data_IF_163456183518
#
_entry.id   IF_163456183518
#
_cell.length_a   1.000
_cell.length_b   1.000
_cell.length_c   1.000
_cell.angle_alpha   90.00
_cell.angle_beta   90.00
_cell.angle_gamma   90.00
#
_symmetry.space_group_name_H-M   'P 1'
#
loop_
_entity.id
_entity.type
_entity.pdbx_description
1 polymer ?
#
# COMPACT_ATOMS: atom_id res chain seq x y z
N UNK A 1 1.45 31.95 -9.59
CA UNK A 1 2.26 30.77 -9.56
C UNK A 1 1.08 29.74 -9.90
N UNK A 2 1.48 28.82 -10.89
CA UNK A 2 0.86 27.69 -11.75
C UNK A 2 0.14 26.68 -10.82
N UNK A 3 -0.91 26.73 -10.07
CA UNK A 3 -1.23 25.71 -9.10
C UNK A 3 -1.13 24.25 -10.05
N UNK A 4 -0.22 23.16 -9.33
CA UNK A 4 -0.43 21.64 -10.50
C UNK A 4 -1.56 21.27 -9.52
N UNK A 5 -2.15 20.74 -11.08
CA UNK A 5 -3.20 19.62 -11.12
C UNK A 5 -3.01 18.68 -10.94
N UNK A 6 -3.40 17.27 -10.62
CA UNK A 6 -3.31 15.84 -10.75
C UNK A 6 -5.20 15.66 -11.53
N UNK A 7 -4.84 14.14 -11.74
CA UNK A 7 -6.12 13.73 -12.13
C UNK A 7 -5.88 12.38 -10.98
N UNK A 8 -7.18 12.37 -10.66
CA UNK A 8 -7.64 10.86 -9.52
C UNK A 8 -8.78 10.16 -10.68
N UNK A 9 -8.02 9.08 -10.85
CA UNK A 9 -9.05 7.91 -11.44
C UNK A 9 -9.46 8.57 -12.58
N UNK A 10 -10.58 8.26 -13.19
CA UNK A 10 -11.14 8.85 -15.09
C UNK A 10 -11.24 10.19 -15.06
N UNK A 11 -11.63 10.75 -13.35
CA UNK A 11 -12.62 11.63 -13.91
C UNK A 11 -11.91 13.52 -13.19
N UNK A 12 -11.41 13.12 -11.33
CA UNK A 12 -11.11 13.72 -10.29
C UNK A 12 -9.95 14.66 -10.42
N UNK A 13 -10.02 15.77 -11.12
CA UNK A 13 -8.95 16.73 -10.74
C UNK A 13 -8.89 17.45 -9.24
N UNK A 14 -7.66 17.29 -8.96
CA UNK A 14 -7.63 17.97 -7.48
C UNK A 14 -6.11 18.57 -7.62
N UNK A 15 -5.73 20.11 -7.11
CA UNK A 15 -4.81 20.69 -7.05
C UNK A 15 -3.94 20.07 -5.25
N UNK A 16 -2.72 20.33 -5.53
CA UNK A 16 -1.52 20.17 -4.82
C UNK A 16 -2.09 20.80 -3.69
N UNK A 17 -2.18 20.69 -2.43
CA UNK A 17 -1.82 21.77 -1.73
C UNK A 17 -0.63 21.59 -0.64
N UNK A 18 -0.28 22.97 0.70
CA UNK A 18 1.27 22.44 1.36
C UNK A 18 0.67 21.56 2.43
N UNK A 19 0.18 20.74 2.67
CA UNK A 19 -0.64 20.24 4.63
C UNK A 19 -0.52 18.51 3.51
N UNK A 20 0.34 18.11 3.86
CA UNK A 20 0.05 16.21 3.73
C UNK A 20 -0.81 16.24 5.18
N UNK A 21 -1.14 14.52 4.57
CA UNK A 21 -1.94 14.47 5.58
C UNK A 21 -0.41 13.72 7.20
N UNK A 22 -1.23 14.15 8.46
CA UNK A 22 -0.29 14.33 9.18
C UNK A 22 -0.08 13.03 10.32
N UNK A 23 -1.08 11.70 9.27
CA UNK A 23 -1.09 10.38 10.00
C UNK A 23 -0.24 9.79 10.20
N UNK A 24 -0.04 9.17 10.83
CA UNK A 24 1.19 7.62 10.75
C UNK A 24 0.07 6.18 9.88
N UNK A 25 0.67 6.46 8.66
CA UNK A 25 0.41 5.09 7.95
C UNK A 25 0.26 3.83 8.64
N UNK A 26 -0.99 3.29 8.38
CA UNK A 26 -1.09 1.53 9.25
C UNK A 26 -0.78 0.92 8.00
N UNK A 27 0.24 -0.19 7.95
CA UNK A 27 -0.22 -1.15 6.74
C UNK A 27 -0.63 -2.51 7.69
N UNK A 28 -1.67 -2.62 7.82
CA UNK A 28 -2.26 -4.05 8.25
C UNK A 28 -2.33 -5.25 7.02
N UNK A 29 -1.78 -5.91 7.36
CA UNK A 29 -1.07 -6.73 6.84
C UNK A 29 -2.09 -7.90 6.58
N UNK A 30 -2.73 -8.52 7.55
CA UNK A 30 -3.62 -9.18 6.91
C UNK A 30 -4.85 -8.83 5.87
N UNK A 31 -5.45 -7.69 6.24
CA UNK A 31 -6.25 -7.37 5.08
C UNK A 31 -5.81 -6.59 3.76
N UNK A 32 -4.17 -6.67 3.70
CA UNK A 32 -3.34 -6.36 2.65
C UNK A 32 -3.82 -4.70 2.25
N UNK A 33 -3.45 -4.04 3.39
CA UNK A 33 -4.01 -2.54 3.07
C UNK A 33 -3.35 -1.77 4.24
N UNK A 34 -2.81 -0.56 3.09
CA UNK A 34 -2.25 0.70 3.54
C UNK A 34 -3.30 1.71 4.03
N UNK A 35 -3.82 1.90 5.56
CA UNK A 35 -4.50 2.90 5.78
C UNK A 35 -3.61 4.38 6.46
N UNK A 36 -4.30 5.38 5.95
CA UNK A 36 -3.56 7.15 6.51
C UNK A 36 -5.08 7.45 6.59
N UNK A 37 -5.28 7.44 8.19
CA UNK A 37 -6.76 8.44 8.45
C UNK A 37 -6.71 8.86 10.34
N UNK A 38 -7.39 9.72 10.33
CA UNK A 38 -7.33 9.95 11.87
C UNK A 38 -8.18 8.86 12.59
N UNK A 39 -8.87 8.21 11.91
CA UNK A 39 -9.64 6.72 12.69
C UNK A 39 -9.01 5.64 13.42
N UNK A 40 -9.37 5.53 14.85
CA UNK A 40 -8.50 4.00 15.17
C UNK A 40 -9.39 2.78 15.22
N UNK A 41 -10.78 2.68 14.60
CA UNK A 41 -11.00 1.32 14.43
C UNK A 41 -12.35 2.06 13.78
N UNK A 42 -12.68 0.83 13.34
CA UNK A 42 -14.06 0.87 12.01
C UNK A 42 -15.21 1.62 12.69
N UNK A 43 -15.42 1.87 14.04
CA UNK A 43 -16.73 2.69 13.66
C UNK A 43 -16.27 4.47 14.06
N UNK A 44 -15.13 4.54 14.29
CA UNK A 44 -14.48 6.17 13.60
C UNK A 44 -14.45 6.15 12.44
N UNK A 45 -14.10 5.01 11.74
CA UNK A 45 -14.34 4.98 10.38
C UNK A 45 -15.78 5.41 9.95
N UNK A 46 -16.78 4.68 10.19
CA UNK A 46 -17.91 4.64 10.13
C UNK A 46 -18.31 6.06 9.99
N UNK A 47 -18.05 7.29 11.56
CA UNK A 47 -18.02 8.06 11.93
C UNK A 47 -17.52 9.77 10.36
N UNK A 48 -16.59 9.29 10.04
CA UNK A 48 -16.02 9.89 8.81
C UNK A 48 -17.27 9.91 7.61
N UNK A 49 -17.47 8.79 7.73
CA UNK A 49 -18.38 9.05 5.84
C UNK A 49 -19.02 9.85 5.84
N UNK A 50 -20.13 10.00 6.77
CA UNK A 50 -21.18 11.28 6.61
C UNK A 50 -20.40 12.33 6.17
N UNK A 51 -19.55 12.69 6.56
CA UNK A 51 -18.79 14.41 6.61
C UNK A 51 -18.01 14.11 4.99
N UNK A 52 -17.72 13.68 4.28
CA UNK A 52 -16.79 13.00 3.61
C UNK A 52 -17.46 12.58 2.03
N UNK A 53 -16.76 13.06 0.89
CA UNK A 53 -16.84 12.20 -0.14
C UNK A 53 -15.62 12.11 -1.02
N UNK A 54 -15.29 10.81 -2.07
CA UNK A 54 -14.60 10.70 -2.78
C UNK A 54 -14.61 9.67 -3.44
N UNK A 55 -13.43 8.80 -4.08
CA UNK A 55 -14.30 7.11 -4.09
C UNK A 55 -14.86 6.38 -2.89
N UNK A 56 -15.87 5.97 -3.57
CA UNK A 56 -16.67 4.99 -2.55
C UNK A 56 -17.22 3.67 -2.81
N UNK A 57 -16.69 2.61 -2.04
CA UNK A 57 -16.88 1.78 -2.09
C UNK A 57 -18.52 1.27 -2.90
N UNK A 58 -18.58 1.59 -4.05
CA UNK A 58 -19.65 0.82 -4.73
C UNK A 58 -19.56 -0.47 -4.66
N UNK A 59 -20.58 -1.74 -4.13
CA UNK A 59 -20.91 -2.76 -4.41
C UNK A 59 -20.16 -3.59 -5.12
N UNK A 60 -19.60 -4.67 -4.94
CA UNK A 60 -17.95 -5.04 -5.58
C UNK A 60 -17.02 -4.15 -6.52
N UNK A 61 -16.95 -2.73 -5.87
CA UNK A 61 -15.79 -2.59 -6.66
C UNK A 61 -14.49 -2.63 -5.93
N UNK A 62 -13.35 -2.79 -6.41
CA UNK A 62 -11.92 -2.83 -6.01
C UNK A 62 -11.19 -1.83 -5.31
N UNK A 63 -12.15 -0.29 -6.28
CA UNK A 63 -11.25 0.59 -5.89
C UNK A 63 -10.55 1.08 -4.13
N UNK A 64 -9.26 1.45 -4.51
CA UNK A 64 -8.47 2.39 -3.95
C UNK A 64 -9.35 3.43 -3.19
N UNK A 65 -9.47 4.08 -1.80
CA UNK A 65 -10.06 4.91 -1.03
C UNK A 65 -9.78 6.17 -0.87
N UNK A 66 -9.95 7.20 -1.08
CA UNK A 66 -9.27 8.36 -1.19
C UNK A 66 -11.10 8.89 -0.69
N UNK A 67 -10.98 9.95 0.72
CA UNK A 67 -11.51 10.32 1.43
C UNK A 67 -11.28 12.12 1.38
N UNK A 68 -12.15 13.09 1.11
CA UNK A 68 -11.98 14.35 0.98
C UNK A 68 -13.19 15.18 2.07
N UNK A 69 -12.68 16.08 2.95
CA UNK A 69 -13.82 16.29 3.33
C UNK A 69 -14.74 17.58 2.91
N UNK A 70 -15.76 17.59 3.48
CA UNK A 70 -16.74 17.92 2.62
C UNK A 70 -16.94 19.45 2.45
N UNK A 71 -16.28 20.36 3.22
CA UNK A 71 -16.15 21.60 3.83
C UNK A 71 -15.05 22.17 3.34
N UNK A 72 -13.99 21.78 3.09
CA UNK A 72 -12.42 22.04 2.75
C UNK A 72 -12.08 21.35 1.52
N UNK A 73 -12.81 20.55 0.84
CA UNK A 73 -12.70 19.63 -0.04
C UNK A 73 -11.34 19.15 0.05
N UNK A 74 -10.47 19.32 0.91
CA UNK A 74 -8.91 18.19 1.48
C UNK A 74 -8.92 17.59 1.76
N UNK A 75 -8.14 16.65 1.36
CA UNK A 75 -8.34 15.31 1.45
C UNK A 75 -7.77 14.64 2.76
N UNK A 76 -8.52 13.52 3.53
CA UNK A 76 -8.94 14.01 4.72
C UNK A 76 -8.38 12.04 5.13
N UNK A 77 -8.87 11.49 4.42
CA UNK A 77 -8.16 9.96 4.20
C UNK A 77 -8.22 9.41 3.71
N UNK A 78 -7.20 8.33 3.34
CA UNK A 78 -6.98 7.28 2.28
C UNK A 78 -7.01 5.43 3.04
N UNK A 79 -7.01 4.69 1.97
CA UNK A 79 -6.53 3.20 2.08
C UNK A 79 -6.39 2.80 0.46
N UNK A 80 -5.09 2.24 0.88
CA UNK A 80 -4.49 1.69 -0.30
C UNK A 80 -4.73 0.22 -0.05
N UNK A 81 -4.88 -0.66 -1.18
CA UNK A 81 -4.58 -1.78 -1.41
C UNK A 81 -3.75 -3.04 -1.71
N UNK A 82 -2.71 -3.65 -1.63
CA UNK A 82 -1.56 -4.41 -2.39
C UNK A 82 -2.27 -5.23 -3.11
N UNK A 83 -1.55 -5.06 -4.67
CA UNK A 83 -2.52 -5.92 -5.41
C UNK A 83 -1.83 -7.76 -5.51
N UNK A 84 -2.86 -8.68 -6.47
CA UNK A 84 -2.52 -9.84 -5.64
C UNK A 84 -1.14 -10.28 -6.44
N UNK A 85 -0.59 -9.15 -7.84
CA UNK A 85 0.24 -9.87 -8.11
C UNK A 85 0.98 -9.62 -7.98
N UNK A 86 2.39 -9.83 -7.88
CA UNK A 86 3.88 -9.35 -7.37
C UNK A 86 5.06 -9.48 -8.91
N UNK A 87 5.61 -8.47 -9.10
CA UNK A 87 6.47 -8.57 -9.80
C UNK A 87 8.14 -8.29 -9.68
N UNK A 88 8.72 -8.93 -10.22
CA UNK A 88 10.26 -9.10 -10.28
C UNK A 88 10.60 -8.23 -10.96
N UNK A 89 11.36 -6.96 -10.66
CA UNK A 89 11.87 -5.56 -11.71
C UNK A 89 13.61 -6.15 -11.97
N UNK A 90 13.98 -6.68 -13.12
CA UNK A 90 15.18 -6.60 -13.24
C UNK A 90 15.59 -5.17 -12.44
N UNK A 91 17.61 -5.31 -12.00
CA UNK A 91 18.33 -4.15 -11.03
C UNK A 91 18.52 -3.03 -12.02
N UNK A 92 18.36 -3.52 -13.47
CA UNK A 92 18.85 -2.89 -14.69
C UNK A 92 17.98 -1.58 -14.64
N UNK A 93 16.64 -1.20 -14.32
CA UNK A 93 15.88 -0.02 -14.01
C UNK A 93 16.52 1.20 -13.16
N UNK A 94 17.36 0.60 -12.06
CA UNK A 94 17.88 1.56 -11.15
C UNK A 94 18.39 2.64 -11.33
N UNK A 95 18.59 3.64 -12.96
CA UNK A 95 19.85 4.35 -13.35
C UNK A 95 18.68 5.52 -14.26
N UNK A 96 16.82 5.22 -13.61
CA UNK A 96 16.28 6.69 -14.34
C UNK A 96 16.58 7.40 -13.05
N UNK A 97 16.81 8.93 -13.61
CA UNK A 97 16.89 9.92 -12.84
C UNK A 97 15.46 10.45 -11.62
N UNK A 98 15.89 10.68 -10.47
CA UNK A 98 15.03 10.32 -9.13
C UNK A 98 13.97 11.36 -9.51
N UNK A 99 13.11 11.05 -9.73
CA UNK A 99 11.25 11.45 -9.78
C UNK A 99 11.47 13.14 -9.04
N UNK A 100 10.68 13.93 -9.79
CA UNK A 100 10.64 15.31 -8.77
C UNK A 100 10.02 14.73 -7.60
N UNK A 101 10.51 14.79 -6.74
CA UNK A 101 9.79 14.65 -5.34
C UNK A 101 8.81 15.81 -4.39
N UNK A 102 7.56 15.73 -3.97
CA UNK A 102 6.69 16.85 -3.85
C UNK A 102 6.34 16.39 -2.77
N UNK A 103 6.24 17.40 -1.71
CA UNK A 103 5.56 16.94 0.21
C UNK A 103 4.29 17.92 -0.05
N UNK A 104 3.07 17.65 0.36
CA UNK A 104 2.05 18.06 0.55
C UNK A 104 0.67 17.35 -0.18
N UNK A 105 -0.56 17.86 0.34
CA UNK A 105 -1.57 17.44 0.54
C UNK A 105 -2.82 17.11 -1.11
N UNK A 106 -3.54 17.26 -0.88
CA UNK A 106 -5.04 17.17 -2.19
C UNK A 106 -5.84 18.00 -1.77
N UNK A 107 -6.05 19.08 -2.48
CA UNK A 107 -7.73 19.75 -2.65
C UNK A 107 -8.54 19.45 -3.81
N UNK A 108 -9.88 18.29 -3.71
CA UNK A 108 -10.71 18.09 -4.75
C UNK A 108 -11.27 19.36 -5.42
N UNK A 109 -11.33 19.66 -6.95
CA UNK A 109 -11.81 20.74 -7.97
C UNK A 109 -13.37 20.39 -7.03
N UNK A 110 -13.93 19.59 -7.07
CA UNK A 110 -15.69 19.39 -7.21
C UNK A 110 -16.01 18.30 -5.84
N UNK A 111 -16.73 18.80 -4.76
CA UNK A 111 -17.41 18.15 -4.51
C UNK A 111 -18.61 16.57 -4.42
N UNK A 112 -17.62 15.95 -4.80
CA UNK A 112 -18.58 14.73 -5.86
C UNK A 112 -17.91 13.42 -5.87
N UNK A 113 -18.51 12.10 -5.71
CA UNK A 113 -17.92 10.87 -5.33
C UNK A 113 -17.15 10.47 -7.38
N UNK A 114 -16.15 9.26 -7.43
CA UNK A 114 -15.57 9.31 -8.24
C UNK A 114 -14.77 7.72 -8.07
N UNK A 115 -14.62 7.13 -9.25
CA UNK A 115 -13.95 5.87 -9.07
C UNK A 115 -12.66 5.89 -9.05
N UNK A 116 -11.85 5.01 -8.28
CA UNK A 116 -10.14 5.02 -8.24
C UNK A 116 -10.17 4.07 -8.49
N UNK A 117 -9.40 3.12 -9.92
CA UNK A 117 -9.30 1.99 -9.62
C UNK A 117 -7.51 1.71 -9.20
N UNK A 118 -8.16 0.46 -8.35
CA UNK A 118 -6.49 -0.69 -7.75
C UNK A 118 -5.19 -0.41 -8.87
N UNK A 119 -4.52 -0.26 -8.03
CA UNK A 119 -3.30 -1.08 -8.38
C UNK A 119 -3.16 -2.50 -8.43
N UNK A 120 -2.93 -2.90 -9.77
CA UNK A 120 -2.69 -4.63 -10.09
C UNK A 120 -1.25 -5.21 -10.10
N UNK A 121 -0.44 -4.58 -10.02
CA UNK A 121 0.74 -5.06 -9.66
C UNK A 121 1.37 -4.15 -8.82
N UNK A 122 2.34 -5.13 -7.59
CA UNK A 122 3.25 -4.70 -6.73
C UNK A 122 5.11 -5.03 -7.28
N UNK A 123 5.85 -4.27 -6.97
CA UNK A 123 7.15 -4.81 -6.52
C UNK A 123 7.14 -4.14 -5.68
N UNK A 124 8.19 -5.19 -4.31
CA UNK A 124 8.82 -4.62 -2.95
C UNK A 124 10.01 -5.58 -3.42
N UNK A 125 11.38 -5.00 -3.16
CA UNK A 125 12.55 -5.04 -2.94
C UNK A 125 13.18 -6.19 -2.44
N UNK A 126 13.92 -7.23 -2.00
CA UNK A 126 14.43 -8.02 -1.08
C UNK A 126 14.15 -7.60 0.42
N UNK A 127 15.39 -6.42 0.54
CA UNK A 127 15.18 -5.70 1.89
C UNK A 127 13.84 -5.05 2.52
N UNK A 128 12.95 -5.24 1.59
CA UNK A 128 11.77 -3.87 1.73
C UNK A 128 11.95 -2.62 2.18
N UNK A 129 12.70 -1.92 1.32
CA UNK A 129 12.97 -0.99 1.56
C UNK A 129 11.71 -0.10 1.06
N UNK A 130 11.41 -0.34 0.07
CA UNK A 130 10.00 0.37 -0.97
C UNK A 130 8.90 -0.40 -1.19
N UNK A 131 7.87 -0.62 -0.74
CA UNK A 131 7.04 -1.24 -1.39
C UNK A 131 6.09 -0.47 -2.33
N UNK A 132 6.17 -0.55 -3.86
CA UNK A 132 5.43 0.04 -4.73
C UNK A 132 4.00 -0.73 -5.95
N UNK A 133 3.21 0.48 -5.72
CA UNK A 133 2.16 -0.43 -6.75
C UNK A 133 1.73 0.43 -7.59
N UNK A 134 1.25 -0.57 -8.93
CA UNK A 134 0.71 0.32 -9.86
C UNK A 134 -0.37 -0.26 -10.75
N UNK A 135 -1.02 0.72 -11.36
CA UNK A 135 -2.70 0.26 -12.18
C UNK A 135 -1.85 -0.69 -13.22
N UNK A 136 -1.14 -0.91 -13.66
CA UNK A 136 -0.26 -2.11 -14.83
C UNK A 136 1.15 -2.20 -14.64
N UNK A 137 1.50 -3.25 -15.48
CA UNK A 137 3.30 -4.04 -15.42
C UNK A 137 3.77 -2.81 -16.30
N UNK A 138 2.94 -2.32 -17.19
CA UNK A 138 3.77 -0.82 -18.00
C UNK A 138 3.95 0.45 -17.05
N UNK A 139 3.50 0.30 -16.47
CA UNK A 139 3.66 1.52 -15.64
C UNK A 139 4.64 1.40 -14.20
N UNK A 140 5.85 0.41 -14.03
CA UNK A 140 6.89 -0.04 -13.39
C UNK A 140 7.88 0.40 -14.25
N UNK A 141 7.62 0.50 -15.61
CA UNK A 141 8.89 0.51 -16.85
C UNK A 141 8.99 1.80 -16.62
N UNK A 142 8.28 2.79 -16.47
CA UNK A 142 7.74 4.17 -17.28
C UNK A 142 8.82 4.93 -16.48
N UNK A 143 9.34 6.25 -16.74
CA UNK A 143 9.38 7.15 -16.04
C UNK A 143 8.45 7.88 -15.34
N UNK A 144 8.84 8.44 -13.86
CA UNK A 144 7.52 8.63 -13.40
C UNK A 144 8.29 10.31 -13.23
N UNK A 145 6.82 11.40 -13.55
CA UNK A 145 6.85 12.91 -13.88
C UNK A 145 7.24 13.24 -12.60
N UNK A 146 6.69 13.19 -11.07
CA UNK A 146 6.19 13.20 -9.74
C UNK A 146 6.28 11.88 -8.94
N UNK A 147 6.60 12.24 -7.83
CA UNK A 147 5.84 11.74 -6.96
C UNK A 147 5.62 12.79 -5.49
N UNK A 148 4.75 12.80 -5.38
CA UNK A 148 3.33 13.03 -4.10
C UNK A 148 3.63 12.40 -2.98
N UNK A 149 4.25 12.98 -1.93
CA UNK A 149 4.59 12.98 -0.42
C UNK A 149 3.32 12.83 0.33
N UNK A 150 2.18 12.27 0.17
CA UNK A 150 1.18 12.55 0.60
C UNK A 150 0.51 12.21 2.22
N UNK A 151 1.32 11.62 2.86
CA UNK A 151 1.88 11.27 4.16
C UNK A 151 3.25 10.81 4.98
N UNK A 152 3.69 10.64 5.99
CA UNK A 152 4.86 10.37 6.49
C UNK A 152 4.93 8.51 5.50
N UNK A 153 6.25 8.81 4.59
CA UNK A 153 6.52 7.22 4.04
C UNK A 153 5.47 6.90 2.75
N UNK A 154 4.24 7.33 2.56
CA UNK A 154 3.49 7.24 1.69
C UNK A 154 3.27 8.39 0.24
N UNK A 155 3.65 7.66 -0.38
CA UNK A 155 3.47 8.73 -2.14
C UNK A 155 2.38 8.27 -3.00
N UNK A 156 1.92 8.88 -3.66
CA UNK A 156 1.05 9.16 -4.90
C UNK A 156 2.42 8.92 -5.96
N UNK A 157 2.36 7.80 -7.25
CA UNK A 157 3.10 8.12 -8.36
C UNK A 157 2.61 8.80 -9.39
N UNK A 158 3.25 9.49 -9.95
CA UNK A 158 2.40 10.22 -11.10
C UNK A 158 2.73 10.30 -12.34
N UNK A 159 2.35 9.81 -13.31
CA UNK A 159 2.78 9.61 -15.11
C UNK A 159 1.71 10.06 -15.84
N UNK A 160 2.33 10.91 -16.87
CA UNK A 160 1.47 11.87 -17.78
C UNK A 160 0.32 12.77 -16.67
N UNK A 161 0.45 12.86 -15.91
CA UNK A 161 -0.47 14.27 -14.83
C UNK A 161 -0.76 13.08 -14.14
N UNK A 162 -1.27 11.95 -14.22
CA UNK A 162 -2.32 11.04 -13.33
C UNK A 162 -1.66 10.04 -12.87
N UNK A 163 -2.59 10.24 -11.71
CA UNK A 163 -2.42 9.03 -10.61
C UNK A 163 -2.05 7.53 -10.99
N UNK A 164 -1.02 6.94 -11.36
CA UNK A 164 -0.39 5.89 -11.93
C UNK A 164 -0.30 4.30 -10.90
N UNK A 165 -0.39 5.03 -9.93
CA UNK A 165 0.15 3.79 -8.66
C UNK A 165 0.38 4.69 -7.54
N UNK A 166 0.94 3.98 -6.32
CA UNK A 166 1.53 4.44 -5.06
C UNK A 166 2.75 3.74 -4.79
N UNK A 167 3.38 4.48 -3.47
CA UNK A 167 4.58 3.79 -2.77
C UNK A 167 4.19 3.82 -1.46
N UNK A 168 5.29 3.11 -0.34
CA UNK A 168 5.25 2.89 1.13
C UNK A 168 6.57 2.26 1.08
N UNK A 169 7.26 3.13 1.64
CA UNK A 169 8.97 3.19 2.23
C UNK A 169 8.75 3.15 3.61
N UNK A 170 9.59 1.75 3.67
CA UNK A 170 10.29 1.27 4.90
C UNK A 170 8.34 0.18 5.46
N UNK A 171 8.15 -0.12 4.81
CA UNK A 171 6.64 -0.73 4.83
C UNK A 171 6.78 -1.83 5.90
N UNK A 172 7.85 -2.07 6.52
CA UNK A 172 7.77 -2.91 7.89
C UNK A 172 7.73 -2.44 9.13
N UNK A 173 8.20 -0.83 8.95
CA UNK A 173 7.63 0.48 10.40
C UNK A 173 6.51 0.28 10.44
N UNK A 174 5.62 0.11 9.61
CA UNK A 174 4.14 0.33 9.70
C UNK A 174 3.60 -1.14 9.79
N UNK A 175 3.93 -1.79 9.75
CA UNK A 175 3.14 -3.61 10.14
C UNK A 175 2.42 -3.45 11.27
N UNK A 176 0.56 -3.35 10.67
CA UNK A 176 -0.15 -3.09 12.18
C UNK A 176 -1.05 -4.91 11.50
N UNK A 177 -1.67 -5.10 12.54
CA UNK A 177 -2.80 -6.53 12.54
C UNK A 177 -4.27 -5.00 12.54
N UNK A 178 -4.90 -5.12 11.63
CA UNK A 178 -6.10 -4.02 11.25
C UNK A 178 -5.77 -2.41 11.55
N UNK A 179 -6.44 -1.82 12.45
CA UNK A 179 -6.14 -0.25 12.97
C UNK A 179 -5.28 -0.03 13.70
N UNK A 180 -4.66 -1.04 14.64
CA UNK A 180 -3.42 -0.94 15.92
C UNK A 180 -2.81 0.51 15.43
N UNK A 181 -2.24 1.09 15.94
CA UNK A 181 -1.11 2.14 15.77
C UNK A 181 0.31 1.35 15.31
N UNK A 182 1.06 1.83 14.37
CA UNK A 182 2.33 0.98 14.42
C UNK A 182 3.17 1.43 15.24
N UNK A 183 4.18 0.21 16.12
CA UNK A 183 5.36 0.65 16.80
C UNK A 183 6.27 1.65 16.34
N UNK A 184 6.87 2.33 17.24
CA UNK A 184 7.77 3.27 17.29
C UNK A 184 8.97 3.17 17.13
N UNK A 185 8.93 1.58 17.49
CA UNK A 185 10.68 1.42 17.89
C UNK A 185 11.16 0.84 15.83
N UNK A 186 12.16 1.38 15.70
CA UNK A 186 12.52 0.75 14.05
C UNK A 186 12.49 -0.80 13.94
N UNK A 187 11.94 -0.86 13.02
CA UNK A 187 12.09 -2.46 12.32
C UNK A 187 13.36 -3.45 12.49
N UNK A 188 13.65 -4.30 12.62
CA UNK A 188 14.81 -5.33 12.62
C UNK A 188 14.91 -5.49 11.24
N UNK A 189 16.37 -5.76 10.37
CA UNK A 189 16.72 -6.13 9.50
C UNK A 189 15.89 -7.16 9.16
N UNK A 190 16.05 -8.44 9.78
CA UNK A 190 15.55 -9.94 9.63
C UNK A 190 13.62 -9.87 9.43
N UNK A 191 13.24 -8.61 10.15
CA UNK A 191 11.80 -8.41 9.89
C UNK A 191 11.42 -7.79 8.48
N UNK A 192 12.09 -7.21 8.18
CA UNK A 192 11.76 -6.29 6.67
C UNK A 192 12.40 -7.23 5.50
N UNK A 193 12.96 -8.32 5.69
CA UNK A 193 13.33 -9.65 4.72
C UNK A 193 12.05 -10.36 4.74
N UNK A 194 11.56 -10.46 5.83
CA UNK A 194 10.50 -11.92 6.01
C UNK A 194 9.55 -10.89 5.65
N UNK A 195 9.25 -9.89 5.62
CA UNK A 195 7.94 -9.00 5.19
C UNK A 195 7.85 -9.00 3.50
N UNK A 196 9.25 -8.73 2.87
CA UNK A 196 9.28 -9.21 1.19
C UNK A 196 9.12 -10.62 1.08
N UNK A 197 9.87 -11.40 1.67
CA UNK A 197 9.56 -12.99 1.26
C UNK A 197 7.69 -13.14 1.92
N UNK A 198 6.79 -12.65 2.45
CA UNK A 198 5.76 -13.19 3.04
C UNK A 198 4.60 -11.97 2.19
N UNK A 199 5.25 -11.16 1.38
CA UNK A 199 4.38 -10.30 0.02
C UNK A 199 4.84 -10.88 -0.93
N UNK A 200 5.51 -11.81 -0.80
CA UNK A 200 5.51 -12.74 -2.33
C UNK A 200 4.87 -14.16 -2.53
N UNK A 201 4.63 -14.63 -1.09
CA UNK A 201 3.69 -15.91 -0.73
C UNK A 201 2.41 -15.16 -0.88
N UNK A 202 2.49 -14.28 -0.15
CA UNK A 202 0.59 -13.98 -0.78
C UNK A 202 0.30 -13.45 -2.03
N UNK A 203 0.69 -13.22 -2.65
CA UNK A 203 0.73 -13.02 -4.09
C UNK A 203 0.94 -13.67 -5.44
N UNK A 204 0.31 -13.63 -6.73
CA UNK A 204 0.66 -14.66 -7.40
C UNK A 204 2.14 -13.92 -7.97
N UNK A 205 2.73 -14.75 -8.33
CA UNK A 205 2.26 -16.14 -8.97
C UNK A 205 2.46 -17.15 -7.90
N UNK A 206 3.52 -16.97 -6.62
CA UNK A 206 3.76 -17.47 -5.49
C UNK A 206 2.57 -18.49 -4.79
N UNK A 207 1.68 -17.72 -5.00
CA UNK A 207 0.12 -18.14 -4.07
C UNK A 207 -0.67 -19.38 -4.88
N UNK A 208 -0.70 -18.76 -6.19
CA UNK A 208 -1.45 -19.79 -6.96
C UNK A 208 -0.60 -21.14 -7.25
N UNK A 209 0.70 -20.86 -6.96
CA UNK A 209 1.74 -22.35 -7.14
C UNK A 209 1.52 -22.90 -5.78
N UNK A 210 1.38 -22.49 -4.75
CA UNK A 210 0.60 -23.22 -3.01
C UNK A 210 -0.80 -24.07 -3.41
N UNK A 211 -1.32 -22.72 -4.04
CA UNK A 211 -3.05 -23.56 -4.58
C UNK A 211 -2.97 -24.87 -5.22
N UNK A 212 -1.52 -24.77 -6.41
CA UNK A 212 -1.34 -25.92 -7.37
C UNK A 212 -0.83 -27.03 -6.61
N UNK A 213 -0.42 -26.76 -5.51
CA UNK A 213 0.29 -27.90 -4.74
C UNK A 213 1.95 -28.18 -4.77
N UNK A 214 2.61 -27.52 -5.74
CA UNK A 214 3.85 -27.06 -5.88
C UNK A 214 4.79 -27.17 -4.82
N UNK A 215 5.89 -28.57 -5.07
CA UNK A 215 6.84 -28.74 -3.99
C UNK A 215 7.71 -27.25 -3.46
N UNK A 216 8.00 -26.70 -4.31
CA UNK A 216 9.03 -25.21 -4.26
C UNK A 216 8.39 -24.59 -3.39
N UNK A 217 7.01 -24.09 -3.92
CA UNK A 217 6.08 -23.13 -3.44
C UNK A 217 5.83 -23.33 -1.84
N UNK A 218 5.53 -25.28 -1.53
CA UNK A 218 5.34 -25.69 -0.72
C UNK A 218 6.48 -25.51 0.78
N UNK A 219 7.62 -25.57 0.00
CA UNK A 219 9.09 -25.61 0.65
C UNK A 219 9.32 -24.06 1.01
N UNK A 220 9.31 -23.49 0.37
CA UNK A 220 9.63 -21.68 0.73
C UNK A 220 8.12 -21.17 2.16
N UNK A 221 6.80 -21.66 1.43
CA UNK A 221 5.75 -21.68 2.93
C UNK A 221 6.49 -22.01 4.02
N UNK A 222 6.73 -23.05 4.12
CA UNK A 222 7.08 -23.75 5.58
C UNK A 222 8.17 -23.05 5.94
N UNK A 223 9.50 -22.70 4.93
CA UNK A 223 10.67 -22.33 5.58
C UNK A 223 10.28 -20.90 5.92
N UNK A 224 9.58 -19.87 5.47
CA UNK A 224 9.49 -18.56 6.09
C UNK A 224 8.67 -19.20 7.27
N UNK A 225 7.25 -19.69 7.30
CA UNK A 225 6.77 -20.04 8.88
C UNK A 225 7.70 -20.51 9.47
N UNK A 226 8.44 -21.37 9.42
CA UNK A 226 9.65 -21.82 10.48
C UNK A 226 10.40 -20.32 11.09
N UNK A 227 10.63 -19.76 10.05
CA UNK A 227 11.84 -18.37 10.02
C UNK A 227 10.61 -17.57 10.84
N UNK A 228 9.96 -17.06 10.83
CA UNK A 228 9.05 -16.43 11.56
C UNK A 228 8.54 -16.53 13.01
N UNK A 229 8.26 -18.37 13.31
CA UNK A 229 8.18 -18.68 14.14
C UNK A 229 9.66 -18.70 15.01
N UNK A 230 10.75 -18.87 14.97
CA UNK A 230 12.03 -19.38 15.62
C UNK A 230 12.42 -17.48 16.01
N UNK A 231 11.92 -16.74 15.16
CA UNK A 231 12.78 -14.80 14.81
C UNK A 231 12.25 -14.37 16.44
N UNK A 232 13.37 -14.10 17.19
CA UNK A 232 13.21 -13.32 18.71
C UNK A 232 13.28 -11.88 18.21
N UNK A 233 13.48 -11.48 17.71
CA UNK A 233 13.95 -10.06 17.25
C UNK A 233 12.91 -9.11 16.52
N UNK A 234 12.50 -8.37 17.09
CA UNK A 234 11.23 -7.55 16.74
C UNK A 234 9.86 -8.46 16.66
N UNK A 235 9.36 -9.42 17.49
CA UNK A 235 8.53 -10.35 17.72
C UNK A 235 7.52 -10.37 17.43
N UNK A 236 7.26 -8.83 17.92
CA UNK A 236 5.48 -8.55 17.40
C UNK A 236 5.08 -8.31 16.48
N UNK A 237 6.02 -7.78 15.24
CA UNK A 237 5.77 -7.67 13.72
C UNK A 237 6.09 -8.93 13.33
N UNK A 238 6.86 -9.64 13.76
CA UNK A 238 7.13 -11.14 13.30
C UNK A 238 5.76 -11.75 13.40
N UNK A 239 5.51 -11.75 14.62
CA UNK A 239 3.72 -12.80 14.73
C UNK A 239 2.86 -12.21 14.01
N UNK A 240 2.71 -10.78 13.21
CA UNK A 240 1.72 -10.41 12.69
C UNK A 240 1.71 -11.11 11.27
N UNK A 241 2.95 -10.84 10.88
CA UNK A 241 3.58 -12.14 9.73
C UNK A 241 2.97 -13.31 9.89
N UNK A 242 3.55 -13.77 10.82
CA UNK A 242 2.78 -15.58 11.19
C UNK A 242 2.02 -15.55 10.83
N UNK A 243 1.41 -15.13 11.09
CA UNK A 243 -0.31 -14.99 12.07
C UNK A 243 -1.04 -15.17 10.14
N UNK A 244 -0.18 -14.73 9.00
CA UNK A 244 -0.94 -14.15 7.77
C UNK A 244 -0.70 -15.34 7.32
N UNK A 245 0.84 -16.06 7.19
CA UNK A 245 1.50 -17.25 6.63
C UNK A 245 1.00 -18.30 7.17
N UNK A 246 0.81 -18.33 8.31
CA UNK A 246 -0.35 -19.92 9.12
C UNK A 246 -1.09 -20.37 8.49
N UNK A 247 -2.14 -18.66 8.43
CA UNK A 247 -3.41 -19.09 7.95
C UNK A 247 -3.57 -19.34 6.34
N UNK A 248 -2.12 -19.33 5.81
CA UNK A 248 -2.47 -19.76 4.15
C UNK A 248 -1.81 -21.07 4.01
N UNK A 249 -1.01 -21.89 5.02
CA UNK A 249 -0.89 -22.73 5.66
C UNK A 249 -2.31 -23.55 5.34
N UNK A 250 -2.74 -23.12 6.50
CA UNK A 250 -4.38 -23.73 6.98
C UNK A 250 -5.67 -23.70 5.86
N UNK A 251 -5.53 -22.22 5.55
CA UNK A 251 -6.08 -22.60 4.17
C UNK A 251 -5.91 -23.55 3.05
N UNK A 252 -4.91 -24.15 2.77
CA UNK A 252 -4.50 -24.80 1.45
C UNK A 252 -3.79 -26.23 1.37
N UNK A 253 -3.67 -26.50 2.94
CA UNK A 253 -2.90 -27.59 3.41
C UNK A 253 -3.75 -29.00 3.30
N UNK A 254 -3.30 -29.94 2.38
CA UNK A 254 -3.85 -31.37 1.87
C UNK A 254 -4.48 -31.94 2.99
#
# INVERSE_FOLDING_TARGET
MSTVQITLGDTMVAEWTDRPLAFTPRFDFRDLQVIVAGYADPAGRERQLPDTFGSAQWLWSQDEHFRFDRGSRELCSLTFFVPPRSVSVPRRHALHDAPRTHTGGLRAEAARDFAMPRATVFHCDPEATELRCFRDIGGLDRDLDARLCIAPDVSLLVQQGEVAGWSLRDPARYLTDGFAEPRPTPPAPATRIRLAECLELVSSPLVDQVMDQDADAWRRLRATEHALRVQQEDRPRADILHGVISRLIEDYEP
#
